data_IF_665432177703
#
_entry.id   IF_665432177703
#
_cell.length_a   1.000
_cell.length_b   1.000
_cell.length_c   1.000
_cell.angle_alpha   90.00
_cell.angle_beta   90.00
_cell.angle_gamma   90.00
#
_symmetry.space_group_name_H-M   'P 1'
#
loop_
_entity.id
_entity.type
_entity.pdbx_description
1 polymer ?
#
# COMPACT_ATOMS: atom_id res chain seq x y z
N UNK A 1 -45.45 -32.85 -6.35
CA UNK A 1 -44.79 -31.87 -5.32
C UNK A 1 -43.31 -32.01 -5.50
N UNK A 2 -42.44 -31.27 -5.98
CA UNK A 2 -40.74 -31.32 -5.93
C UNK A 2 -40.62 -30.27 -4.75
N UNK A 3 -39.67 -30.32 -3.89
CA UNK A 3 -39.11 -29.72 -2.85
C UNK A 3 -38.16 -29.05 -3.18
N UNK A 4 -38.53 -27.36 -3.13
CA UNK A 4 -37.40 -26.18 -3.78
C UNK A 4 -36.09 -26.59 -2.48
N UNK A 5 -34.95 -27.45 -1.90
CA UNK A 5 -33.88 -27.47 -1.38
C UNK A 5 -32.73 -26.90 -1.91
N UNK A 6 -32.67 -25.93 -2.74
CA UNK A 6 -31.50 -25.50 -3.51
C UNK A 6 -31.06 -24.01 -3.05
N UNK A 7 -31.19 -23.10 -2.71
CA UNK A 7 -30.67 -21.87 -2.40
C UNK A 7 -29.48 -21.70 -1.05
N UNK A 8 -30.08 -22.23 0.06
CA UNK A 8 -29.65 -22.20 1.12
C UNK A 8 -28.06 -22.92 1.09
N UNK A 9 -27.57 -23.88 0.83
CA UNK A 9 -26.24 -24.33 0.62
C UNK A 9 -25.71 -24.27 -0.64
N UNK A 10 -25.93 -23.08 -1.53
CA UNK A 10 -25.29 -22.52 -2.57
C UNK A 10 -24.63 -21.16 -1.62
N UNK A 11 -25.67 -20.46 -0.83
CA UNK A 11 -25.26 -19.28 -0.20
C UNK A 11 -23.85 -19.37 0.99
N UNK A 12 -24.12 -20.66 1.31
CA UNK A 12 -23.00 -21.03 2.06
C UNK A 12 -22.03 -21.55 1.85
N UNK A 13 -21.98 -22.41 0.57
CA UNK A 13 -20.57 -23.09 0.13
C UNK A 13 -19.94 -21.74 -0.22
N UNK A 14 -20.56 -20.85 -1.02
CA UNK A 14 -19.94 -19.41 -1.69
C UNK A 14 -19.50 -18.66 -0.80
N UNK A 15 -20.02 -18.76 1.10
CA UNK A 15 -19.67 -17.67 2.17
C UNK A 15 -18.22 -18.45 2.57
N UNK A 16 -18.11 -19.90 2.51
CA UNK A 16 -17.11 -20.80 2.57
C UNK A 16 -15.58 -20.53 1.91
N UNK A 17 -16.04 -20.39 0.66
CA UNK A 17 -15.18 -20.21 -0.16
C UNK A 17 -14.58 -18.98 -0.49
N UNK A 18 -15.63 -18.30 -0.20
CA UNK A 18 -15.07 -16.75 0.22
C UNK A 18 -14.02 -15.99 1.53
N UNK A 19 -14.65 -17.14 3.04
CA UNK A 19 -13.87 -16.70 3.97
C UNK A 19 -12.72 -17.92 3.27
N UNK A 20 -12.71 -19.02 2.69
CA UNK A 20 -11.09 -19.50 2.40
C UNK A 20 -10.37 -18.45 1.75
N UNK A 21 -10.81 -18.18 1.01
CA UNK A 21 -10.00 -17.00 -0.28
C UNK A 21 -9.54 -15.58 1.04
N UNK A 22 -10.72 -15.13 1.66
CA UNK A 22 -9.74 -14.12 2.49
C UNK A 22 -8.34 -15.17 3.56
N UNK A 23 -9.07 -15.73 4.17
CA UNK A 23 -7.35 -16.28 4.62
C UNK A 23 -6.43 -16.41 3.87
N UNK A 24 -6.38 -17.35 3.31
CA UNK A 24 -5.14 -17.40 2.23
C UNK A 24 -4.35 -15.90 1.65
N UNK A 25 -5.66 -14.90 1.88
CA UNK A 25 -4.59 -13.61 1.13
C UNK A 25 -3.51 -12.99 2.95
N UNK A 26 -4.66 -13.45 3.68
CA UNK A 26 -3.64 -12.55 5.12
C UNK A 26 -2.71 -13.35 5.38
N UNK A 27 -3.18 -15.15 4.94
CA UNK A 27 -1.81 -15.83 5.46
C UNK A 27 -0.56 -15.06 4.58
N UNK A 28 -1.14 -14.82 3.20
CA UNK A 28 0.47 -14.44 1.81
C UNK A 28 0.91 -12.97 2.64
N UNK A 29 -0.22 -11.79 2.96
CA UNK A 29 0.52 -10.96 3.46
C UNK A 29 1.00 -11.07 4.53
N UNK A 30 0.84 -11.72 5.38
CA UNK A 30 1.55 -11.78 6.72
C UNK A 30 3.06 -11.80 6.72
N UNK A 31 2.57 -12.95 5.48
CA UNK A 31 4.31 -13.69 5.37
C UNK A 31 5.04 -12.00 4.38
N UNK A 32 4.69 -11.69 3.72
CA UNK A 32 5.19 -10.68 2.62
C UNK A 32 5.47 -9.73 3.81
N UNK A 33 4.96 -9.31 4.92
CA UNK A 33 5.07 -8.30 6.04
C UNK A 33 6.58 -8.61 6.40
N UNK A 34 7.17 -9.81 6.48
CA UNK A 34 8.37 -9.89 7.35
C UNK A 34 9.33 -10.44 6.34
N UNK A 35 8.86 -10.91 4.59
CA UNK A 35 10.32 -11.62 4.57
C UNK A 35 9.71 -11.35 2.32
N UNK A 36 11.04 -11.97 2.17
CA UNK A 36 10.65 -11.77 0.45
C UNK A 36 10.29 -12.49 -0.26
N UNK A 37 9.57 -12.13 -1.61
CA UNK A 37 8.53 -13.16 -2.27
C UNK A 37 9.24 -13.96 -2.61
N UNK A 38 10.66 -14.53 -3.08
CA UNK A 38 11.04 -15.41 -3.43
C UNK A 38 11.51 -16.37 -2.60
N UNK A 39 11.30 -16.25 -1.14
CA UNK A 39 11.58 -16.78 0.63
C UNK A 39 10.19 -17.71 0.45
N UNK A 40 8.95 -17.38 -0.02
CA UNK A 40 7.66 -17.35 0.33
C UNK A 40 7.52 -18.69 -0.42
N UNK A 41 7.38 -19.81 0.09
CA UNK A 41 6.27 -20.82 -1.11
C UNK A 41 5.05 -20.70 -0.79
N UNK A 42 4.21 -21.54 -1.53
CA UNK A 42 2.80 -22.14 -2.08
C UNK A 42 2.26 -22.82 -0.94
N UNK A 43 3.42 -23.87 -0.26
CA UNK A 43 2.84 -24.53 0.45
C UNK A 43 2.93 -23.77 1.84
N UNK A 44 4.15 -22.92 2.65
CA UNK A 44 3.92 -22.14 3.33
C UNK A 44 2.81 -21.55 3.36
N UNK A 45 1.95 -20.65 2.71
CA UNK A 45 1.01 -20.02 2.46
C UNK A 45 -0.36 -21.28 2.57
N UNK A 46 -0.26 -22.28 2.18
CA UNK A 46 -1.63 -23.18 2.45
C UNK A 46 -1.26 -23.59 3.74
N UNK A 47 -0.06 -23.94 4.52
CA UNK A 47 -0.34 -24.22 5.64
C UNK A 47 -0.40 -23.46 6.63
N UNK A 48 -0.12 -22.23 6.38
CA UNK A 48 -0.58 -21.11 7.30
C UNK A 48 -1.85 -20.81 6.86
N UNK A 49 -2.61 -21.32 5.67
CA UNK A 49 -4.36 -20.96 5.66
C UNK A 49 -4.98 -21.77 5.75
N UNK A 50 -4.29 -23.09 6.50
CA UNK A 50 -4.93 -24.50 6.57
C UNK A 50 -6.16 -25.02 5.53
N UNK A 51 -4.98 -24.85 4.57
CA UNK A 51 -5.67 -25.64 2.84
C UNK A 51 -4.65 -26.90 2.30
N UNK A 52 -4.42 -26.37 0.88
CA UNK A 52 -3.55 -27.04 0.18
C UNK A 52 -2.87 -26.51 -0.90
N UNK A 53 -1.95 -26.35 -1.58
CA UNK A 53 -1.12 -25.33 -2.39
C UNK A 53 -2.11 -26.00 -3.77
N UNK A 54 -3.13 -26.62 -4.19
CA UNK A 54 -3.61 -26.97 -5.20
C UNK A 54 -4.72 -26.28 -5.29
N UNK A 55 -5.74 -26.08 -4.10
CA UNK A 55 -6.46 -24.91 -4.05
C UNK A 55 -6.43 -23.74 -3.95
N UNK A 56 -4.61 -23.06 -3.26
CA UNK A 56 -4.42 -21.57 -3.60
C UNK A 56 -4.56 -21.40 -5.50
N UNK A 57 -3.67 -23.14 -6.20
CA UNK A 57 -3.59 -22.63 -7.64
C UNK A 57 -5.00 -22.21 -8.34
N UNK A 58 -5.47 -23.40 -7.57
CA UNK A 58 -7.05 -23.44 -8.26
C UNK A 58 -7.90 -21.97 -8.00
N UNK A 59 -7.57 -21.17 -6.72
CA UNK A 59 -8.55 -19.44 -6.95
C UNK A 59 -7.44 -18.93 -7.35
N UNK A 60 -6.22 -18.54 -7.17
CA UNK A 60 -5.23 -17.62 -7.97
C UNK A 60 -4.71 -17.63 -9.00
N UNK A 61 -5.01 -19.41 -9.77
CA UNK A 61 -3.98 -19.47 -10.91
C UNK A 61 -2.29 -19.63 -10.25
N UNK A 62 -1.53 -18.76 -10.05
CA UNK A 62 -0.17 -19.04 -9.61
C UNK A 62 0.04 -17.86 -8.34
N UNK A 63 1.21 -18.24 -7.96
CA UNK A 63 1.74 -17.16 -6.97
C UNK A 63 1.40 -15.22 -7.41
N UNK A 64 1.47 -14.82 -8.72
CA UNK A 64 1.66 -13.48 -9.16
C UNK A 64 -0.50 -13.05 -8.84
N UNK A 65 -1.29 -14.02 -9.07
CA UNK A 65 -2.81 -13.86 -9.05
C UNK A 65 -3.04 -13.77 -7.35
N UNK A 66 -2.33 -14.61 -6.32
CA UNK A 66 -1.95 -14.53 -5.03
C UNK A 66 -1.54 -13.24 -4.71
N UNK A 67 -0.67 -12.56 -5.23
CA UNK A 67 -0.19 -10.92 -4.71
C UNK A 67 -0.74 -9.75 -4.85
N UNK A 68 -1.67 -10.00 -6.36
CA UNK A 68 -2.52 -9.52 -6.49
C UNK A 68 -3.60 -8.87 -5.61
N UNK A 69 -4.16 -10.16 -5.56
CA UNK A 69 -5.44 -10.37 -4.42
C UNK A 69 -4.38 -9.58 -2.91
N UNK A 70 -3.68 -9.86 -2.46
CA UNK A 70 -2.70 -9.34 -1.52
C UNK A 70 -3.14 -7.47 -1.76
N UNK A 71 -2.20 -7.02 -2.94
CA UNK A 71 -2.06 -5.45 -3.19
C UNK A 71 -3.49 -5.16 -3.08
N UNK A 72 -4.66 -5.67 -3.43
CA UNK A 72 -6.30 -5.40 -3.24
C UNK A 72 -6.32 -5.11 -2.11
N UNK A 73 -6.44 -6.49 -0.99
CA UNK A 73 -6.27 -5.76 0.28
C UNK A 73 -6.00 -4.95 1.14
N UNK A 74 -4.39 -4.52 0.78
CA UNK A 74 -3.60 -3.65 1.25
C UNK A 74 -4.38 -2.25 0.69
N UNK A 75 -4.57 -2.00 -0.63
CA UNK A 75 -5.29 -0.90 -0.96
C UNK A 75 -6.73 0.01 -0.39
N UNK A 76 -7.36 -1.65 -0.28
CA UNK A 76 -9.20 -1.55 0.60
C UNK A 76 -8.45 -0.76 1.79
N UNK A 77 -7.88 -1.19 2.76
CA UNK A 77 -7.19 -1.09 4.03
C UNK A 77 -6.75 0.47 3.66
N UNK A 78 -5.84 0.79 2.85
CA UNK A 78 -4.98 2.32 2.88
C UNK A 78 -6.40 3.08 2.20
N UNK A 79 -7.05 2.89 1.68
CA UNK A 79 -8.28 3.80 1.00
C UNK A 79 -8.78 4.73 2.12
N UNK A 80 -9.98 4.09 2.78
CA UNK A 80 -9.86 5.28 4.04
C UNK A 80 -9.31 5.98 4.64
N UNK A 81 -7.83 5.34 4.98
CA UNK A 81 -6.63 5.90 5.78
C UNK A 81 -6.41 7.58 5.08
N UNK A 82 -6.28 7.38 3.55
CA UNK A 82 -5.67 8.22 2.40
C UNK A 82 -6.93 9.19 1.81
N UNK A 83 -8.00 8.54 2.25
CA UNK A 83 -9.25 9.76 2.00
C UNK A 83 -9.75 10.36 2.89
N UNK A 84 -8.76 11.10 3.74
CA UNK A 84 -8.49 12.29 4.85
C UNK A 84 -9.55 13.88 4.08
N UNK A 85 -10.23 14.51 4.45
CA UNK A 85 -10.47 15.28 3.80
C UNK A 85 -10.04 16.58 3.16
N UNK A 86 -9.91 17.02 2.09
CA UNK A 86 -8.86 18.46 1.63
C UNK A 86 -8.34 19.60 2.36
N UNK A 87 -8.63 19.77 3.62
CA UNK A 87 -9.09 20.61 4.60
C UNK A 87 -8.29 20.54 6.02
N UNK A 88 -7.79 18.91 6.01
CA UNK A 88 -6.78 18.86 7.17
C UNK A 88 -5.33 19.50 6.85
N UNK A 89 -4.98 19.87 7.71
CA UNK A 89 -3.42 20.04 7.85
C UNK A 89 -2.70 19.46 7.10
N UNK A 90 -1.08 20.21 7.01
CA UNK A 90 -0.29 19.02 6.20
C UNK A 90 0.40 18.36 7.52
N UNK A 91 0.40 18.64 8.65
CA UNK A 91 0.55 17.67 9.83
C UNK A 91 0.03 16.64 9.90
N UNK A 92 -1.69 16.60 10.18
CA UNK A 92 -2.43 15.40 10.01
C UNK A 92 -2.40 14.64 8.75
N UNK A 93 -2.25 15.40 7.70
CA UNK A 93 -2.20 14.40 6.36
C UNK A 93 -0.76 13.21 6.04
N UNK A 94 0.29 14.10 6.87
CA UNK A 94 1.51 13.30 7.14
C UNK A 94 1.99 12.31 8.26
N UNK A 95 0.88 12.18 9.13
CA UNK A 95 0.41 11.52 10.72
C UNK A 95 -0.10 10.65 9.82
N UNK A 96 -0.90 10.65 8.94
CA UNK A 96 -1.68 9.42 8.04
C UNK A 96 -1.04 8.72 7.26
N UNK A 97 0.23 9.31 6.68
CA UNK A 97 0.84 8.64 5.62
C UNK A 97 1.82 7.87 6.47
N UNK A 98 2.54 8.76 7.96
CA UNK A 98 3.45 7.83 8.06
C UNK A 98 2.91 6.31 8.72
N UNK A 99 1.41 6.31 9.28
CA UNK A 99 1.62 5.64 10.02
C UNK A 99 0.79 4.53 8.67
N UNK A 100 0.52 4.84 7.07
CA UNK A 100 0.41 3.47 6.18
C UNK A 100 1.86 3.35 6.13
N UNK A 101 2.79 4.25 6.51
CA UNK A 101 4.42 3.48 5.84
C UNK A 101 4.93 3.14 6.54
N UNK A 102 4.71 2.71 8.23
CA UNK A 102 4.98 2.12 9.72
C UNK A 102 4.10 0.84 9.26
N UNK A 103 2.86 0.52 8.79
CA UNK A 103 1.96 -0.83 8.61
C UNK A 103 3.00 -1.98 7.40
N UNK A 104 2.83 -1.00 6.35
CA UNK A 104 3.47 -1.53 4.90
C UNK A 104 4.85 -1.34 4.26
N UNK A 105 5.51 0.20 4.75
CA UNK A 105 6.49 0.34 4.18
C UNK A 105 7.84 -0.46 3.87
N UNK A 106 8.48 -1.43 4.59
CA UNK A 106 9.13 -2.10 4.79
C UNK A 106 9.28 -3.76 3.37
N UNK A 107 7.77 -4.07 3.27
CA UNK A 107 7.16 -4.62 2.51
C UNK A 107 7.26 -4.21 0.74
N UNK A 108 7.12 -2.71 0.43
CA UNK A 108 6.77 -2.02 0.05
C UNK A 108 8.50 -1.96 -1.11
N UNK A 109 9.28 -1.56 -0.31
CA UNK A 109 10.52 -1.52 0.17
C UNK A 109 11.38 -2.44 -0.61
N UNK A 110 11.06 -3.75 -0.12
CA UNK A 110 11.45 -4.86 -0.73
C UNK A 110 10.64 -5.70 -2.21
N UNK A 111 9.38 -4.81 -2.15
CA UNK A 111 8.90 -4.81 -3.60
C UNK A 111 9.68 -4.11 -4.20
N UNK A 112 10.02 -2.72 -4.40
CA UNK A 112 11.03 -2.31 -4.92
C UNK A 112 11.54 -2.67 -5.54
N UNK A 113 13.02 -3.32 -4.86
CA UNK A 113 14.43 -3.90 -4.70
C UNK A 113 14.30 -5.28 -5.47
N UNK A 114 12.64 -6.09 -5.93
CA UNK A 114 12.46 -6.72 -6.31
C UNK A 114 11.73 -6.21 -7.85
N UNK A 115 11.63 -5.51 -8.28
CA UNK A 115 10.79 -4.76 -9.41
C UNK A 115 11.01 -5.53 -10.78
N UNK A 116 12.61 -4.93 -10.77
CA UNK A 116 13.01 -5.74 -12.21
C UNK A 116 13.19 -7.39 -12.42
N UNK A 117 13.29 -8.18 -11.17
CA UNK A 117 12.97 -9.82 -11.05
C UNK A 117 11.62 -10.12 -11.32
N UNK A 118 10.64 -9.69 -10.78
CA UNK A 118 9.11 -10.03 -11.18
C UNK A 118 8.36 -8.99 -12.04
N UNK A 119 8.13 -9.55 -12.96
CA UNK A 119 7.32 -8.56 -14.07
C UNK A 119 5.85 -8.60 -13.38
N UNK A 120 4.95 -9.16 -12.38
CA UNK A 120 3.43 -8.79 -11.47
C UNK A 120 3.94 -7.74 -10.40
N UNK A 121 5.16 -7.41 -10.02
CA UNK A 121 5.35 -6.25 -9.35
C UNK A 121 5.03 -4.95 -10.02
N UNK A 122 5.69 -4.72 -11.56
CA UNK A 122 6.06 -3.64 -12.37
C UNK A 122 4.09 -3.02 -12.51
N UNK A 123 3.16 -3.37 -12.55
CA UNK A 123 2.46 -2.87 -12.76
C UNK A 123 1.75 -2.17 -11.20
N UNK A 124 1.72 -2.87 -10.00
CA UNK A 124 1.45 -2.92 -8.92
C UNK A 124 1.94 -0.95 -8.54
N UNK A 125 3.32 -1.16 -8.42
CA UNK A 125 4.10 -0.44 -7.85
C UNK A 125 4.26 0.64 -8.60
N UNK A 126 3.84 0.75 -10.49
CA UNK A 126 2.98 1.89 -11.45
C UNK A 126 2.67 2.78 -10.67
N UNK A 127 1.40 1.36 -10.54
CA UNK A 127 0.22 2.53 -10.06
C UNK A 127 0.36 3.00 -8.44
N UNK A 128 1.18 2.27 -7.61
CA UNK A 128 1.23 2.69 -6.69
C UNK A 128 2.07 3.95 -6.36
N UNK A 129 3.22 4.10 -7.63
CA UNK A 129 3.66 6.00 -7.78
C UNK A 129 2.61 6.66 -8.15
N UNK A 130 1.89 6.34 -9.18
CA UNK A 130 0.79 7.41 -9.83
C UNK A 130 -0.33 7.57 -8.15
N UNK A 131 -0.65 6.83 -7.46
CA UNK A 131 -1.42 7.31 -6.16
C UNK A 131 -1.19 7.92 -5.40
N UNK A 132 0.27 7.88 -5.23
CA UNK A 132 1.24 9.02 -4.64
C UNK A 132 1.41 10.18 -5.14
N UNK A 133 2.04 10.31 -6.41
CA UNK A 133 1.59 11.51 -6.74
C UNK A 133 0.69 12.25 -7.27
N UNK A 134 -0.98 11.65 -7.15
CA UNK A 134 -1.54 12.46 -7.51
C UNK A 134 -2.29 13.10 -5.77
N UNK A 135 -1.80 11.68 -5.19
CA UNK A 135 -2.18 12.27 -3.73
C UNK A 135 -1.34 13.23 -3.07
N UNK A 136 0.12 13.34 -3.35
CA UNK A 136 0.60 14.76 -2.77
C UNK A 136 0.34 15.63 -3.77
N UNK A 137 -0.10 16.45 -5.21
CA UNK A 137 -0.54 17.16 -5.91
C UNK A 137 -1.63 17.86 -5.12
N UNK A 138 -2.95 16.58 -4.93
CA UNK A 138 -4.23 16.99 -4.57
C UNK A 138 -3.87 17.63 -2.90
N UNK A 139 -3.44 17.07 -1.63
CA UNK A 139 -3.35 17.68 -0.33
C UNK A 139 -1.83 19.20 -0.54
N UNK A 140 -0.90 18.92 -1.48
CA UNK A 140 0.22 19.88 -0.96
C UNK A 140 0.06 20.97 -2.52
N UNK A 141 -0.38 20.80 -3.84
CA UNK A 141 -0.19 21.36 -4.91
C UNK A 141 -0.38 22.75 -5.43
N UNK A 142 -1.54 23.13 -3.93
CA UNK A 142 -2.81 24.16 -4.86
C UNK A 142 -2.82 24.94 -4.24
N UNK A 143 -1.91 25.44 -3.50
CA UNK A 143 -1.48 26.49 -2.72
C UNK A 143 -0.88 28.29 -2.98
N UNK A 144 -0.23 27.83 -4.56
CA UNK A 144 0.40 29.52 -4.64
C UNK A 144 -0.51 29.49 -6.24
N UNK A 145 -1.32 30.89 -6.09
CA UNK A 145 -1.48 31.40 -7.52
C UNK A 145 -0.43 31.86 -8.42
N UNK A 146 -0.20 32.30 -9.69
CA UNK A 146 1.09 32.75 -9.96
C UNK A 146 2.33 31.67 -10.79
N UNK A 147 2.24 30.74 -9.62
CA UNK A 147 3.86 29.54 -10.34
C UNK A 147 3.03 29.14 -12.19
N UNK A 148 4.41 29.30 -12.67
CA UNK A 148 4.24 28.55 -14.43
C UNK A 148 4.51 27.28 -13.85
N UNK A 149 3.64 26.58 -14.84
CA UNK A 149 3.75 24.76 -15.57
C UNK A 149 4.87 24.35 -14.33
N UNK A 150 5.75 24.85 -15.08
CA UNK A 150 7.39 24.69 -14.96
C UNK A 150 7.69 24.27 -13.44
N UNK A 151 7.38 25.36 -12.38
CA UNK A 151 7.55 25.40 -11.74
C UNK A 151 7.04 24.96 -9.99
N UNK A 152 5.50 24.64 -11.03
CA UNK A 152 3.89 23.46 -10.34
C UNK A 152 4.87 22.32 -10.08
N UNK A 153 5.14 22.10 -11.67
CA UNK A 153 5.78 20.59 -11.60
C UNK A 153 6.93 20.43 -11.01
N UNK A 154 8.21 21.49 -10.60
CA UNK A 154 9.43 20.78 -9.98
C UNK A 154 9.02 20.70 -8.31
N UNK A 155 7.77 22.14 -7.62
CA UNK A 155 7.62 22.12 -6.53
C UNK A 155 6.90 20.69 -6.09
N UNK A 156 5.89 20.11 -7.27
CA UNK A 156 5.29 18.48 -6.49
C UNK A 156 6.27 17.28 -6.53
N UNK A 157 7.61 17.65 -7.45
CA UNK A 157 8.88 16.86 -7.39
C UNK A 157 9.06 16.72 -6.26
N UNK A 158 9.29 18.20 -5.52
CA UNK A 158 10.12 18.60 -4.44
C UNK A 158 9.25 18.06 -3.71
N UNK A 159 7.72 17.74 -3.35
CA UNK A 159 7.05 17.06 -2.19
C UNK A 159 6.91 15.83 -2.51
N UNK A 160 7.34 15.35 -3.73
CA UNK A 160 7.14 13.72 -3.91
C UNK A 160 8.66 13.21 -2.80
N UNK A 161 9.33 13.95 -3.32
CA UNK A 161 10.86 13.49 -2.69
C UNK A 161 10.50 13.74 -0.76
N UNK A 162 10.27 14.60 -0.38
CA UNK A 162 10.21 14.66 0.52
C UNK A 162 9.19 13.59 1.49
N UNK A 163 8.14 12.96 0.69
CA UNK A 163 7.13 12.39 1.44
C UNK A 163 7.18 10.50 0.71
N UNK A 164 8.35 10.44 0.10
CA UNK A 164 8.65 9.23 -0.36
C UNK A 164 9.00 7.84 0.28
N UNK A 165 8.49 6.87 -0.28
CA UNK A 165 9.08 5.65 0.53
C UNK A 165 10.00 5.45 1.08
N UNK A 166 11.22 5.63 0.08
CA UNK A 166 12.85 5.40 -0.04
C UNK A 166 13.31 6.83 1.15
N UNK A 167 12.27 8.27 1.60
CA UNK A 167 13.22 8.96 2.35
C UNK A 167 12.52 8.66 3.96
N UNK A 168 11.30 7.93 3.76
CA UNK A 168 11.00 7.20 5.09
C UNK A 168 11.73 5.88 5.41
N UNK A 169 12.38 5.09 4.55
CA UNK A 169 13.23 4.24 4.82
C UNK A 169 14.95 4.77 5.29
N UNK A 170 15.06 5.51 4.48
CA UNK A 170 16.21 6.44 4.85
C UNK A 170 16.48 7.13 6.43
N UNK A 171 15.12 8.09 6.70
CA UNK A 171 14.86 8.42 8.37
C UNK A 171 14.88 7.18 9.39
N UNK A 172 13.91 6.08 8.81
CA UNK A 172 13.53 5.52 9.99
C UNK A 172 14.17 3.83 9.88
N UNK A 173 14.53 3.84 8.95
CA UNK A 173 15.57 2.73 9.03
C UNK A 173 17.17 2.77 8.38
N UNK A 174 17.45 3.80 7.87
CA UNK A 174 19.02 3.84 8.05
C UNK A 174 19.18 4.96 8.73
N UNK A 175 19.00 6.08 9.13
CA UNK A 175 19.37 6.88 9.89
C UNK A 175 18.47 6.81 11.77
N UNK A 176 18.28 6.22 12.06
CA UNK A 176 17.19 5.24 13.15
C UNK A 176 16.16 6.67 14.06
N UNK A 177 15.54 7.47 12.89
CA UNK A 177 14.55 8.58 13.13
C UNK A 177 13.46 7.92 14.36
N UNK A 178 13.21 8.72 15.24
CA UNK A 178 11.85 8.31 15.37
C UNK A 178 10.29 8.33 14.35
N UNK A 179 9.45 7.97 14.61
CA UNK A 179 8.31 8.65 13.73
C UNK A 179 8.27 9.83 14.13
N UNK A 180 8.41 10.22 15.62
CA UNK A 180 7.75 12.20 15.61
C UNK A 180 8.59 12.41 14.72
N UNK A 181 10.34 12.06 15.42
CA UNK A 181 11.03 12.97 14.25
C UNK A 181 11.33 13.09 13.30
N UNK A 182 10.76 12.11 12.06
CA UNK A 182 10.24 11.98 10.52
C UNK A 182 8.92 12.96 10.20
N UNK A 183 7.96 12.93 11.34
CA UNK A 183 6.98 13.92 10.78
C UNK A 183 7.60 15.08 11.06
N UNK A 184 8.00 16.10 12.06
CA UNK A 184 8.63 17.06 12.36
C UNK A 184 9.50 17.27 10.77
N UNK A 185 10.45 16.86 10.54
CA UNK A 185 11.27 16.82 9.26
C UNK A 185 10.19 17.00 7.90
N UNK A 186 9.71 16.40 7.79
CA UNK A 186 8.08 16.59 6.50
C UNK A 186 7.64 17.20 6.50
N UNK A 187 6.62 17.93 7.66
CA UNK A 187 6.15 19.05 8.08
C UNK A 187 7.07 20.17 7.72
N UNK A 188 8.21 20.72 8.21
CA UNK A 188 9.04 21.75 8.20
C UNK A 188 9.79 21.81 6.63
N UNK A 189 10.12 20.62 5.50
CA UNK A 189 10.49 20.35 4.21
C UNK A 189 8.71 21.08 3.72
N UNK A 190 7.94 20.27 3.62
CA UNK A 190 6.53 21.06 3.34
C UNK A 190 5.90 21.74 3.23
N UNK A 191 6.01 22.99 4.87
CA UNK A 191 5.87 24.00 4.79
C UNK A 191 6.67 24.91 3.95
N UNK A 192 7.66 25.07 3.86
CA UNK A 192 8.85 25.60 3.46
C UNK A 192 8.74 25.87 1.72
N UNK A 193 8.24 24.66 1.41
CA UNK A 193 7.91 23.92 0.21
C UNK A 193 6.59 24.95 -0.38
N UNK A 194 5.68 24.91 0.74
CA UNK A 194 4.40 26.08 0.63
C UNK A 194 4.66 27.61 0.83
N UNK A 195 5.63 28.17 1.20
CA UNK A 195 6.04 29.19 1.78
C UNK A 195 5.21 30.19 3.09
N UNK A 196 5.12 29.16 3.38
CA UNK A 196 4.53 28.48 4.97
C UNK A 196 5.33 29.17 5.87
N UNK A 197 5.89 30.37 6.67
CA UNK A 197 6.73 30.90 7.30
C UNK A 197 6.41 29.92 8.95
N UNK A 198 7.34 29.02 9.45
CA UNK A 198 7.08 28.04 10.70
C UNK A 198 7.24 29.19 11.64
#
# INVERSE_FOLDING_TARGET
MAIAKRPYHQSARAAAAENLRKRIVEAFHRLLLKRWIDEITLDEVAASAGTTRQTIIRLFGAKDGLLDAVMDLVRAEAGPRMSTPADVSVRAALETLIAHYEAVGDMVVRFLAQEERHSALRPLLAQGRDEHRAWVAERFGSTQCGLSELERERQITRLIVATDIYTRKLLRRDLGKSQDEVLHLMVAIINKEKGEVT
#
